data_IF_648817973911
#
_entry.id   IF_648817973911
#
_cell.length_a   1.000
_cell.length_b   1.000
_cell.length_c   1.000
_cell.angle_alpha   90.00
_cell.angle_beta   90.00
_cell.angle_gamma   90.00
#
_symmetry.space_group_name_H-M   'P 1'
#
loop_
_entity.id
_entity.type
_entity.pdbx_description
1 polymer ?
#
# COMPACT_ATOMS: atom_id res chain seq x y z
N UNK A 1 16.53 -14.23 3.52
CA UNK A 1 16.63 -14.82 2.35
C UNK A 1 15.17 -15.08 1.15
N UNK A 2 15.65 -14.65 -0.63
CA UNK A 2 13.91 -15.38 -0.98
C UNK A 2 14.09 -16.56 -1.65
N UNK A 3 13.27 -17.27 -1.76
CA UNK A 3 12.74 -18.30 -2.42
C UNK A 3 11.73 -18.00 -3.98
N UNK A 4 12.28 -18.02 -5.03
CA UNK A 4 10.87 -17.64 -6.29
C UNK A 4 11.05 -18.78 -7.01
N UNK A 5 9.94 -19.05 -7.70
CA UNK A 5 9.94 -20.38 -8.75
C UNK A 5 8.52 -19.84 -9.91
N UNK A 6 8.56 -20.64 -10.86
CA UNK A 6 7.95 -20.07 -12.12
C UNK A 6 6.58 -20.18 -11.84
N UNK A 7 5.76 -20.93 -10.29
CA UNK A 7 4.11 -20.66 -10.11
C UNK A 7 3.88 -19.54 -9.26
N UNK A 8 4.64 -18.57 -9.35
CA UNK A 8 4.36 -17.26 -8.31
C UNK A 8 4.39 -16.96 -7.43
N UNK A 9 4.55 -18.47 -6.42
CA UNK A 9 5.05 -18.82 -4.76
C UNK A 9 6.48 -17.75 -4.40
N UNK A 10 5.99 -17.14 -3.76
CA UNK A 10 7.11 -16.46 -3.03
C UNK A 10 7.48 -17.08 -1.47
N UNK A 11 9.05 -17.02 -1.04
CA UNK A 11 8.85 -17.12 -0.18
C UNK A 11 9.84 -16.29 0.82
N UNK A 12 9.87 -14.96 1.51
CA UNK A 12 11.15 -14.22 2.22
C UNK A 12 11.23 -14.92 3.30
N UNK A 13 11.96 -14.61 3.61
CA UNK A 13 12.64 -15.05 5.05
C UNK A 13 13.51 -13.75 5.60
N UNK A 14 12.93 -13.82 6.90
CA UNK A 14 13.27 -12.24 7.37
C UNK A 14 13.77 -12.73 9.31
N UNK A 15 15.14 -13.00 9.67
CA UNK A 15 15.96 -12.46 10.94
C UNK A 15 14.74 -11.71 11.84
N UNK A 16 13.98 -12.29 13.25
CA UNK A 16 12.97 -11.79 13.77
C UNK A 16 14.34 -10.91 14.51
N UNK A 17 14.21 -9.86 15.53
CA UNK A 17 15.24 -9.56 16.58
C UNK A 17 15.52 -10.75 17.63
N UNK A 18 14.78 -11.83 17.53
CA UNK A 18 15.50 -12.67 18.05
C UNK A 18 16.32 -13.91 17.50
N UNK A 19 16.98 -14.05 17.91
CA UNK A 19 18.16 -15.28 16.93
C UNK A 19 17.55 -16.45 16.74
N UNK A 20 18.02 -16.88 15.23
CA UNK A 20 17.27 -18.29 15.27
C UNK A 20 15.36 -18.32 15.05
N UNK A 21 14.81 -17.72 15.01
CA UNK A 21 13.74 -17.61 14.60
C UNK A 21 13.37 -16.89 13.12
N UNK A 22 12.51 -17.52 12.50
CA UNK A 22 12.50 -17.11 10.75
C UNK A 22 10.72 -17.33 10.93
N UNK A 23 10.70 -16.39 9.65
CA UNK A 23 9.08 -15.93 9.19
C UNK A 23 8.84 -16.77 7.92
N UNK A 24 8.29 -17.60 7.76
CA UNK A 24 7.95 -18.44 6.21
C UNK A 24 6.70 -17.75 5.34
N UNK A 25 6.88 -17.42 4.41
CA UNK A 25 5.02 -16.96 4.25
C UNK A 25 5.14 -16.83 2.84
N UNK A 26 3.91 -17.75 2.26
CA UNK A 26 3.87 -18.61 0.34
C UNK A 26 2.53 -18.34 0.29
N UNK A 27 2.71 -17.32 -1.14
CA UNK A 27 1.51 -16.49 -1.76
C UNK A 27 1.09 -18.21 -2.37
N UNK A 28 0.00 -18.42 -2.98
CA UNK A 28 -0.62 -18.95 -4.25
C UNK A 28 -1.46 -19.03 -4.69
N UNK A 29 -1.89 -18.89 -6.08
CA UNK A 29 -3.28 -18.77 -6.55
C UNK A 29 -4.26 -20.31 -5.90
N UNK A 30 -5.25 -19.96 -5.67
CA UNK A 30 -6.50 -20.58 -5.35
C UNK A 30 -7.44 -20.19 -6.33
N UNK A 31 -8.36 -21.63 -6.63
CA UNK A 31 -9.35 -21.11 -7.45
C UNK A 31 -10.62 -20.51 -6.50
N UNK A 32 -11.66 -19.35 -7.57
CA UNK A 32 -12.80 -18.53 -7.04
C UNK A 32 -13.69 -19.32 -6.13
N UNK A 33 -13.84 -20.29 -6.60
CA UNK A 33 -14.64 -21.47 -5.14
C UNK A 33 -14.14 -21.60 -3.80
N UNK A 34 -13.12 -22.21 -4.15
CA UNK A 34 -12.19 -22.02 -2.61
C UNK A 34 -11.73 -21.06 -2.16
N UNK A 35 -11.13 -19.93 -2.70
CA UNK A 35 -11.02 -18.64 -2.27
C UNK A 35 -12.58 -17.99 -1.38
N UNK A 36 -13.62 -17.92 -1.49
CA UNK A 36 -14.85 -18.12 -0.97
C UNK A 36 -15.54 -18.62 -0.15
N UNK A 37 -14.50 -19.46 0.27
CA UNK A 37 -15.02 -20.33 1.16
C UNK A 37 -14.31 -19.77 2.64
N UNK A 38 -13.14 -19.47 2.44
CA UNK A 38 -11.92 -19.20 3.22
C UNK A 38 -12.84 -17.76 4.42
N UNK A 39 -12.28 -18.12 5.34
CA UNK A 39 -12.47 -17.24 6.55
C UNK A 39 -11.07 -16.37 6.87
N UNK A 40 -10.98 -15.35 7.16
CA UNK A 40 -9.95 -14.41 7.65
C UNK A 40 -8.87 -15.25 8.63
N UNK A 41 -7.83 -15.73 8.23
CA UNK A 41 -7.11 -16.31 9.45
C UNK A 41 -7.97 -17.99 9.60
N UNK A 42 -7.14 -18.58 8.81
CA UNK A 42 -7.48 -20.35 9.64
C UNK A 42 -6.41 -20.81 9.65
N UNK A 43 -6.42 -21.77 10.50
CA UNK A 43 -5.36 -22.83 10.77
C UNK A 43 -5.48 -23.88 9.51
N UNK A 44 -4.59 -24.45 8.65
CA UNK A 44 -4.52 -25.25 7.85
C UNK A 44 -4.54 -26.91 8.17
N UNK A 45 -4.49 -26.67 9.72
CA UNK A 45 -4.36 -27.75 10.76
C UNK A 45 -3.47 -28.73 10.75
N UNK A 46 -3.07 -29.97 11.06
CA UNK A 46 -2.08 -31.11 10.85
C UNK A 46 -1.82 -31.24 9.58
N UNK A 47 -2.90 -30.95 8.32
CA UNK A 47 -2.61 -31.09 6.94
C UNK A 47 -1.76 -30.40 6.44
N UNK A 48 -1.88 -28.96 7.21
CA UNK A 48 -0.56 -27.93 6.52
C UNK A 48 0.72 -28.60 6.53
N UNK A 49 1.15 -29.73 7.32
CA UNK A 49 1.99 -30.40 7.09
C UNK A 49 1.95 -31.53 5.75
N UNK A 50 0.89 -31.76 5.21
CA UNK A 50 0.87 -32.31 3.91
C UNK A 50 1.05 -30.87 2.69
N UNK A 51 1.55 -29.76 3.09
CA UNK A 51 2.23 -28.98 1.99
C UNK A 51 3.15 -29.85 0.88
N UNK A 52 3.67 -31.16 1.19
CA UNK A 52 4.50 -32.29 0.43
C UNK A 52 3.22 -32.08 -0.61
N UNK A 53 2.06 -32.04 -0.21
CA UNK A 53 1.00 -32.83 -1.45
C UNK A 53 0.30 -31.59 -1.73
N UNK A 54 0.87 -30.05 -1.41
CA UNK A 54 0.22 -29.14 -2.32
C UNK A 54 0.57 -29.26 -3.80
N UNK A 55 -0.52 -29.21 -4.58
CA UNK A 55 -0.05 -29.21 -6.07
C UNK A 55 1.22 -28.16 -6.32
N UNK A 56 1.00 -26.93 -5.67
CA UNK A 56 2.01 -25.94 -5.68
C UNK A 56 3.41 -25.66 -5.69
N UNK A 57 3.98 -26.90 -4.68
CA UNK A 57 5.08 -27.03 -3.97
C UNK A 57 5.79 -28.01 -4.45
N UNK A 58 4.71 -28.99 -4.27
CA UNK A 58 5.51 -30.90 -4.90
C UNK A 58 7.06 -30.42 -5.78
N UNK A 59 6.83 -29.82 -6.58
CA UNK A 59 8.04 -29.50 -7.74
C UNK A 59 9.28 -28.59 -7.31
N UNK A 60 9.38 -28.24 -5.75
CA UNK A 60 10.16 -26.95 -4.97
C UNK A 60 11.74 -28.29 -4.67
N UNK A 61 12.48 -27.54 -4.79
CA UNK A 61 13.71 -28.03 -3.90
C UNK A 61 13.28 -28.56 -2.50
N UNK A 62 13.75 -29.68 -2.19
CA UNK A 62 13.78 -30.62 -1.16
C UNK A 62 14.03 -29.99 0.11
N UNK A 63 14.85 -28.84 0.29
CA UNK A 63 15.23 -28.01 1.81
C UNK A 63 13.74 -27.48 1.70
N UNK A 64 13.07 -27.24 1.42
CA UNK A 64 11.72 -26.47 1.34
C UNK A 64 10.36 -27.49 2.43
N UNK A 65 10.57 -28.62 2.35
CA UNK A 65 10.38 -30.23 2.89
C UNK A 65 10.64 -29.98 3.92
N UNK A 66 12.22 -30.50 3.99
CA UNK A 66 12.84 -30.33 5.56
C UNK A 66 12.11 -28.91 6.35
N UNK A 67 12.25 -27.73 5.82
CA UNK A 67 11.64 -26.58 6.62
C UNK A 67 10.63 -26.66 6.53
N UNK A 68 9.24 -26.87 6.20
CA UNK A 68 7.90 -27.30 6.27
C UNK A 68 7.73 -28.16 7.14
N UNK A 69 8.53 -29.02 7.43
CA UNK A 69 8.00 -30.18 8.49
C UNK A 69 8.44 -29.99 10.42
N UNK A 70 9.49 -29.03 9.80
CA UNK A 70 10.02 -28.25 11.13
C UNK A 70 8.74 -27.30 11.60
N UNK A 71 7.81 -27.00 11.20
CA UNK A 71 7.04 -25.49 11.29
C UNK A 71 6.14 -26.00 12.58
N UNK A 72 5.80 -25.35 12.99
CA UNK A 72 4.75 -26.01 14.60
C UNK A 72 3.32 -25.99 14.13
N UNK A 73 3.02 -24.95 13.20
CA UNK A 73 1.61 -25.32 12.35
C UNK A 73 1.74 -23.89 11.58
N UNK A 74 0.67 -24.30 10.31
CA UNK A 74 0.34 -22.84 9.39
C UNK A 74 -1.10 -22.58 8.95
N UNK A 75 -1.15 -21.47 9.21
CA UNK A 75 -1.80 -20.51 8.91
C UNK A 75 -2.38 -19.96 7.56
N UNK A 76 -3.50 -19.78 7.01
CA UNK A 76 -3.87 -19.19 5.32
C UNK A 76 -4.08 -18.09 5.78
N UNK A 77 -4.34 -17.14 5.08
CA UNK A 77 -4.59 -15.67 5.20
C UNK A 77 -5.24 -15.45 3.23
N UNK A 78 -6.32 -15.44 3.18
CA UNK A 78 -6.94 -14.75 1.77
C UNK A 78 -6.47 -13.06 1.75
N UNK A 79 -5.86 -13.25 0.40
CA UNK A 79 -5.49 -11.88 0.16
C UNK A 79 -6.24 -10.85 -0.07
N UNK A 80 -7.13 -10.49 0.50
CA UNK A 80 -8.66 -9.37 -0.44
C UNK A 80 -7.39 -8.01 -0.78
N UNK A 81 -7.49 -7.91 -1.78
CA UNK A 81 -7.72 -6.51 -2.56
C UNK A 81 -8.97 -6.03 -3.28
N UNK A 82 -8.87 -4.52 -2.65
CA UNK A 82 -10.12 -4.36 -3.34
C UNK A 82 -9.53 -2.90 -4.39
N UNK A 83 -10.77 -2.06 -5.20
CA UNK A 83 -10.34 -0.98 -5.43
C UNK A 83 -9.83 -0.05 -4.79
N UNK A 84 -9.10 1.21 -5.10
CA UNK A 84 -8.61 2.19 -4.34
C UNK A 84 -9.89 2.99 -4.42
N UNK A 85 -9.91 4.19 -3.66
CA UNK A 85 -10.90 5.14 -3.14
C UNK A 85 -10.22 5.96 -4.18
N UNK A 86 -11.21 6.57 -5.40
CA UNK A 86 -10.82 7.92 -6.41
C UNK A 86 -10.88 8.78 -5.75
N UNK A 87 -11.44 9.32 -4.81
CA UNK A 87 -11.02 10.43 -3.78
C UNK A 87 -11.55 9.92 -2.25
N UNK A 88 -10.09 10.43 -1.42
CA UNK A 88 -9.71 9.70 -0.03
C UNK A 88 -10.50 11.15 0.94
N UNK A 89 -10.72 11.76 0.56
CA UNK A 89 -12.03 12.81 1.26
C UNK A 89 -13.51 12.86 0.97
N UNK A 90 -14.17 13.24 2.16
CA UNK A 90 -16.04 13.58 1.43
C UNK A 90 -16.40 14.39 2.52
N UNK A 91 -17.94 14.68 2.07
CA UNK A 91 -18.23 15.93 2.44
C UNK A 91 -17.41 17.15 2.84
N UNK A 92 -16.34 17.63 2.73
CA UNK A 92 -15.77 18.39 3.53
C UNK A 92 -15.16 18.42 5.08
N UNK A 93 -15.45 16.74 5.49
CA UNK A 93 -15.79 16.48 6.57
C UNK A 93 -14.89 15.27 6.94
N UNK A 94 -14.80 14.61 6.38
CA UNK A 94 -14.25 12.86 6.11
C UNK A 94 -12.64 12.83 5.51
N UNK A 95 -12.02 12.14 6.00
CA UNK A 95 -10.61 11.92 5.53
C UNK A 95 -10.78 10.06 5.70
N UNK A 96 -10.75 9.87 4.69
CA UNK A 96 -10.08 7.77 4.51
C UNK A 96 -8.66 7.83 4.56
N UNK A 97 -8.06 7.14 5.34
CA UNK A 97 -6.66 6.65 5.49
C UNK A 97 -6.02 5.55 6.25
N UNK A 98 -4.84 4.74 4.94
CA UNK A 98 -4.64 3.76 4.94
C UNK A 98 -5.45 2.67 4.52
N UNK A 99 -5.43 1.20 5.25
CA UNK A 99 -6.52 0.49 4.27
C UNK A 99 -7.94 0.63 3.88
N UNK A 100 -8.71 1.68 4.77
CA UNK A 100 -9.72 2.01 4.55
C UNK A 100 -9.99 3.27 3.33
N UNK A 101 -8.98 3.17 2.20
CA UNK A 101 -8.56 4.23 1.22
C UNK A 101 -7.86 3.68 0.02
N UNK A 102 -6.83 2.68 0.77
CA UNK A 102 -6.39 2.38 -0.85
C UNK A 102 -5.76 0.82 -0.05
N UNK A 103 -6.20 -0.55 0.56
CA UNK A 103 -6.38 -1.87 1.02
C UNK A 103 -4.95 -2.60 -0.34
N UNK A 104 -3.93 -2.56 0.45
CA UNK A 104 -2.82 -2.88 -0.59
C UNK A 104 -2.84 -4.55 -0.75
N UNK A 105 -3.05 -5.53 0.00
CA UNK A 105 -2.98 -6.92 0.13
C UNK A 105 -1.84 -6.98 0.31
N UNK A 106 -0.60 -6.12 0.78
CA UNK A 106 0.71 -7.18 1.05
C UNK A 106 1.64 -6.76 -0.07
N UNK A 107 0.96 -5.75 -0.94
CA UNK A 107 1.67 -5.43 -2.31
C UNK A 107 2.85 -4.27 -1.63
N UNK A 108 4.43 -5.03 -1.83
CA UNK A 108 5.35 -4.18 -2.04
C UNK A 108 5.53 -4.50 -0.67
N UNK A 109 5.17 -4.67 0.79
CA UNK A 109 5.37 -4.91 1.65
C UNK A 109 4.66 -3.40 2.61
N UNK A 110 4.55 -2.44 1.68
CA UNK A 110 4.71 -1.01 2.39
C UNK A 110 3.17 -0.44 2.21
N UNK A 111 1.85 -0.88 2.78
CA UNK A 111 0.74 -0.47 3.15
C UNK A 111 0.81 0.31 4.54
N UNK A 112 1.87 -0.04 5.49
CA UNK A 112 1.49 0.89 6.80
C UNK A 112 2.72 1.85 6.63
N UNK A 113 3.41 2.18 5.28
CA UNK A 113 4.17 3.43 4.79
C UNK A 113 3.50 4.06 4.27
N UNK A 114 2.61 3.90 3.37
CA UNK A 114 1.31 4.65 3.11
C UNK A 114 0.53 5.13 4.07
N UNK A 115 0.24 4.40 5.15
CA UNK A 115 -0.63 5.26 6.28
C UNK A 115 -0.45 5.89 6.92
N UNK A 116 0.85 5.64 7.12
CA UNK A 116 2.15 6.72 7.83
C UNK A 116 2.00 8.11 7.12
N UNK A 117 2.49 7.99 5.78
CA UNK A 117 2.56 9.31 4.98
C UNK A 117 1.17 9.75 4.64
N UNK A 118 -0.25 9.25 4.64
CA UNK A 118 -1.70 9.94 4.52
C UNK A 118 -1.95 10.49 6.11
N UNK A 119 -1.35 10.20 7.40
CA UNK A 119 -1.84 10.16 8.33
C UNK A 119 -0.71 11.84 8.45
N UNK A 120 0.55 11.41 8.08
CA UNK A 120 1.33 13.07 7.79
C UNK A 120 0.90 13.80 7.17
N UNK A 121 0.31 13.41 5.94
CA UNK A 121 -0.11 14.77 4.96
C UNK A 121 -1.24 15.31 5.29
N UNK A 122 -2.00 14.54 6.59
CA UNK A 122 -3.22 15.34 7.05
C UNK A 122 -2.71 16.04 8.52
N UNK A 123 -1.97 15.85 9.23
CA UNK A 123 -1.82 16.07 10.15
C UNK A 123 -1.10 17.87 9.53
N UNK A 124 0.04 17.91 8.39
CA UNK A 124 0.24 18.99 8.31
C UNK A 124 -0.87 20.10 7.59
N UNK A 125 -1.81 19.20 6.62
CA UNK A 125 -2.40 20.23 6.48
C UNK A 125 -3.70 20.59 7.41
N UNK A 126 -4.04 19.71 8.23
CA UNK A 126 -4.62 20.58 9.62
C UNK A 126 -4.36 21.59 10.57
N UNK A 127 -3.05 21.25 10.57
CA UNK A 127 -2.29 22.05 11.50
C UNK A 127 -1.36 23.73 10.23
N UNK A 128 -1.95 23.56 9.10
CA UNK A 128 -1.59 24.89 8.10
C UNK A 128 -2.54 25.49 8.34
N UNK A 129 -3.92 24.88 8.62
CA UNK A 129 -5.09 25.72 8.66
C UNK A 129 -5.46 25.71 9.94
N UNK A 130 -4.67 25.80 10.82
CA UNK A 130 -5.07 26.15 12.07
C UNK A 130 -4.87 27.64 12.25
N UNK A 131 -5.71 28.35 12.94
CA UNK A 131 -5.95 29.65 13.27
C UNK A 131 -5.77 29.88 14.85
N UNK A 132 -4.54 30.39 15.02
CA UNK A 132 -4.06 30.32 16.86
C UNK A 132 -4.87 31.53 16.80
N UNK A 133 -5.99 32.35 16.50
CA UNK A 133 -6.38 33.97 16.59
C UNK A 133 -7.86 33.95 16.92
N UNK A 134 -8.23 32.55 17.57
CA UNK A 134 -9.60 33.01 18.25
C UNK A 134 -9.45 33.79 19.34
N UNK A 135 -9.28 35.39 19.04
CA UNK A 135 -9.82 36.08 19.77
C UNK A 135 -10.82 36.27 20.69
N UNK A 136 -10.50 34.81 21.90
CA UNK A 136 -11.78 34.69 22.98
C UNK A 136 -13.43 33.95 22.30
N UNK A 137 -13.28 34.00 20.80
CA UNK A 137 -14.55 33.83 20.30
C UNK A 137 -14.68 32.03 20.20
N UNK A 138 -15.40 31.19 20.82
CA UNK A 138 -15.55 29.84 20.64
C UNK A 138 -16.71 29.54 19.81
N UNK A 139 -16.99 30.50 18.46
CA UNK A 139 -17.74 30.33 17.94
C UNK A 139 -17.42 30.23 15.98
N UNK A 140 -15.83 30.25 16.18
CA UNK A 140 -15.17 30.34 14.79
C UNK A 140 -14.43 28.82 14.70
N UNK A 141 -14.62 27.97 13.55
CA UNK A 141 -13.97 27.00 13.55
C UNK A 141 -12.09 27.17 13.72
N UNK A 142 -12.03 26.20 14.58
CA UNK A 142 -10.64 25.85 15.37
C UNK A 142 -9.59 25.60 13.61
N UNK A 143 -9.85 25.05 12.74
CA UNK A 143 -9.61 24.46 11.23
C UNK A 143 -10.34 25.11 10.50
N UNK A 144 -9.61 25.64 9.16
CA UNK A 144 -10.62 25.41 7.95
C UNK A 144 -10.61 24.07 7.42
N UNK A 145 -11.23 23.13 7.72
CA UNK A 145 -11.07 21.22 7.41
C UNK A 145 -11.64 21.35 6.14
N UNK A 146 -12.43 22.02 5.18
CA UNK A 146 -12.40 22.04 3.46
C UNK A 146 -11.33 22.25 2.98
N UNK A 147 -10.04 22.93 3.30
CA UNK A 147 -9.08 23.32 2.78
C UNK A 147 -8.03 22.39 3.02
N UNK A 148 -8.22 22.29 4.29
CA UNK A 148 -6.83 21.50 4.68
C UNK A 148 -7.49 19.56 3.82
N UNK A 149 -8.86 19.08 4.06
CA UNK A 149 -8.66 17.90 3.33
C UNK A 149 -8.34 18.05 1.74
N UNK A 150 -8.87 19.12 1.38
CA UNK A 150 -8.37 19.51 -0.24
C UNK A 150 -6.35 19.44 -0.17
N UNK A 151 -5.92 19.89 0.69
CA UNK A 151 -3.99 20.06 0.42
C UNK A 151 -3.75 18.36 0.95
N UNK A 152 -4.56 17.75 1.90
CA UNK A 152 -4.01 16.29 1.93
C UNK A 152 -4.73 15.65 0.37
N UNK A 153 -5.84 15.72 0.14
CA UNK A 153 -5.80 15.08 -1.04
C UNK A 153 -4.95 15.01 -2.13
N UNK A 154 -5.10 16.54 -2.57
CA UNK A 154 -3.76 16.72 -3.70
C UNK A 154 -2.38 16.44 -3.59
N UNK A 155 -2.36 16.06 -2.15
CA UNK A 155 -0.74 15.53 -1.79
C UNK A 155 -0.41 14.24 -1.99
N UNK A 156 -1.69 13.44 -1.66
CA UNK A 156 -1.64 11.66 -1.90
C UNK A 156 -1.88 11.34 -2.81
N UNK A 157 -2.96 11.91 -3.32
CA UNK A 157 -3.70 11.41 -4.80
C UNK A 157 -2.68 11.00 -6.09
N UNK A 158 -1.79 11.96 -6.27
CA UNK A 158 -0.69 11.48 -7.55
C UNK A 158 0.08 10.51 -7.26
N UNK A 159 0.70 10.18 -5.78
CA UNK A 159 1.21 8.92 -5.28
C UNK A 159 0.58 7.88 -5.55
N UNK A 160 -0.71 7.95 -4.79
CA UNK A 160 -1.51 6.74 -4.57
C UNK A 160 -1.87 5.89 -6.09
N UNK A 161 -2.46 6.81 -7.07
CA UNK A 161 -2.86 6.61 -8.46
C UNK A 161 -1.46 5.90 -9.36
N UNK A 162 -0.15 6.08 -9.16
CA UNK A 162 0.96 6.01 -9.68
C UNK A 162 1.25 4.37 -9.28
N UNK A 163 0.89 4.39 -7.68
CA UNK A 163 0.83 2.90 -7.31
C UNK A 163 0.01 2.03 -8.25
N UNK A 164 -1.10 2.61 -7.46
CA UNK A 164 -2.26 1.21 -8.30
C UNK A 164 -2.01 0.83 -9.52
N UNK A 165 -1.59 2.23 -10.84
CA UNK A 165 -1.30 2.16 -11.83
C UNK A 165 0.00 1.01 -11.72
N UNK A 166 0.75 0.68 -11.29
CA UNK A 166 2.11 0.37 -11.63
C UNK A 166 1.48 -1.67 -10.95
N UNK A 167 0.96 -1.55 -10.14
CA UNK A 167 0.63 -2.71 -9.40
C UNK A 167 -0.71 -3.37 -10.49
N UNK A 168 -1.27 -2.54 -11.16
CA UNK A 168 -1.77 -3.00 -12.79
C UNK A 168 -0.55 -3.82 -13.81
N UNK A 169 0.84 -2.85 -13.73
CA UNK A 169 1.22 -3.20 -14.64
C UNK A 169 2.11 -4.62 -14.36
N UNK A 170 2.77 -4.62 -12.78
CA UNK A 170 3.20 -6.10 -12.30
C UNK A 170 2.11 -6.93 -12.24
N UNK A 171 1.16 -7.14 -12.31
CA UNK A 171 -0.22 -7.86 -12.55
C UNK A 171 0.01 -8.37 -14.31
N UNK A 172 0.22 -7.69 -15.02
CA UNK A 172 0.66 -7.97 -16.32
C UNK A 172 2.22 -8.80 -17.38
N UNK A 173 3.20 -8.21 -16.00
CA UNK A 173 4.64 -8.85 -15.93
C UNK A 173 4.82 -10.28 -14.86
N UNK A 174 3.68 -10.53 -14.03
CA UNK A 174 4.16 -11.79 -13.67
C UNK A 174 3.21 -12.26 -14.07
N UNK A 175 2.01 -12.32 -14.98
CA UNK A 175 1.18 -13.41 -16.15
C UNK A 175 2.33 -13.51 -17.76
N UNK A 176 2.91 -12.61 -18.08
CA UNK A 176 4.03 -12.78 -18.72
C UNK A 176 4.81 -13.79 -18.61
N UNK A 177 5.45 -13.39 -17.62
CA UNK A 177 6.63 -14.19 -16.70
C UNK A 177 6.25 -15.82 -16.85
N UNK A 178 4.65 -16.17 -15.97
CA UNK A 178 4.18 -17.19 -15.91
C UNK A 178 4.17 -18.30 -16.82
N UNK A 179 3.82 -17.58 -18.37
CA UNK A 179 3.58 -18.41 -19.67
C UNK A 179 4.87 -18.15 -20.15
N UNK A 180 6.14 -18.53 -19.16
CA UNK A 180 7.46 -19.24 -20.01
C UNK A 180 7.59 -20.27 -20.29
N UNK A 181 7.88 -20.96 -21.33
CA UNK A 181 7.94 -22.14 -21.65
C UNK A 181 9.29 -23.17 -20.74
N UNK A 182 10.21 -22.93 -19.93
CA UNK A 182 10.86 -23.94 -19.54
C UNK A 182 11.81 -22.53 -18.18
N UNK A 183 12.53 -23.12 -17.69
CA UNK A 183 13.13 -22.62 -16.10
C UNK A 183 14.39 -21.19 -17.12
N UNK A 184 15.28 -21.63 -18.32
CA UNK A 184 16.17 -20.27 -18.37
C UNK A 184 15.32 -19.23 -18.85
N UNK A 185 14.09 -19.61 -19.62
CA UNK A 185 13.48 -18.52 -20.53
C UNK A 185 12.66 -17.68 -19.29
N UNK A 186 12.37 -18.40 -18.20
CA UNK A 186 11.64 -17.68 -17.01
C UNK A 186 12.45 -16.88 -16.04
N UNK A 187 13.59 -16.99 -16.33
CA UNK A 187 14.94 -16.34 -15.55
C UNK A 187 14.89 -15.52 -16.37
N UNK A 188 14.93 -15.60 -17.69
CA UNK A 188 15.55 -14.17 -18.37
C UNK A 188 14.23 -13.26 -18.43
N UNK A 189 12.58 -13.85 -18.45
CA UNK A 189 11.70 -12.63 -18.79
C UNK A 189 11.71 -12.21 -17.46
N UNK A 190 11.72 -13.08 -16.23
CA UNK A 190 12.05 -12.64 -14.93
C UNK A 190 13.58 -11.33 -14.11
N UNK A 191 14.24 -11.57 -14.99
CA UNK A 191 15.61 -10.56 -15.06
C UNK A 191 14.76 -9.35 -15.93
N UNK A 192 14.04 -9.35 -17.44
CA UNK A 192 13.69 -8.14 -17.59
C UNK A 192 12.87 -7.51 -16.74
N UNK A 193 11.84 -8.29 -16.25
CA UNK A 193 10.61 -7.51 -16.05
C UNK A 193 10.91 -7.12 -14.58
N UNK A 194 11.67 -7.82 -13.47
CA UNK A 194 12.35 -7.41 -12.33
C UNK A 194 12.89 -5.55 -12.01
N UNK A 195 12.03 -4.93 -11.41
CA UNK A 195 12.45 -3.52 -11.51
C UNK A 195 11.85 -3.28 -10.32
N UNK A 196 13.48 -2.55 -9.32
CA UNK A 196 12.92 -1.99 -7.98
C UNK A 196 12.39 -1.11 -8.16
N UNK A 197 11.12 -0.48 -7.64
CA UNK A 197 10.15 0.35 -7.35
C UNK A 197 10.95 1.53 -6.59
N UNK A 198 12.49 1.96 -6.88
CA UNK A 198 12.57 3.23 -5.71
C UNK A 198 11.82 4.21 -5.71
N UNK A 199 11.06 4.70 -6.24
CA UNK A 199 10.12 5.89 -6.28
C UNK A 199 9.13 5.59 -5.44
N UNK A 200 9.23 4.27 -4.89
CA UNK A 200 7.71 3.91 -3.68
C UNK A 200 8.67 4.04 -2.61
N UNK A 201 9.93 3.50 -2.23
CA UNK A 201 10.69 3.96 -1.25
C UNK A 201 11.33 5.07 -0.77
N UNK A 202 11.90 5.73 -1.79
CA UNK A 202 12.41 7.12 -1.81
C UNK A 202 10.79 8.34 -1.51
N UNK A 203 9.69 7.79 -1.15
CA UNK A 203 8.56 8.86 -1.54
C UNK A 203 8.70 9.59 -0.35
N UNK A 204 8.91 11.17 -0.41
CA UNK A 204 8.86 12.16 0.81
C UNK A 204 7.44 12.41 0.99
N UNK A 205 6.48 12.45 1.82
CA UNK A 205 5.89 13.18 1.78
C UNK A 205 5.25 14.60 2.38
N UNK A 206 6.83 14.54 3.61
CA UNK A 206 6.79 16.48 3.61
C UNK A 206 6.81 16.86 2.28
N UNK A 207 8.12 16.97 1.35
CA UNK A 207 8.18 18.00 0.24
C UNK A 207 7.49 17.46 -0.90
N UNK A 208 6.38 16.48 -0.58
CA UNK A 208 5.39 16.80 -1.72
C UNK A 208 4.35 17.57 -1.66
N UNK A 209 3.89 17.69 0.57
CA UNK A 209 3.19 18.19 0.73
C UNK A 209 3.80 20.02 0.71
N UNK A 210 4.34 19.90 0.86
CA UNK A 210 5.32 21.25 1.24
C UNK A 210 4.97 22.44 -0.66
N UNK A 211 5.63 21.60 -1.72
CA UNK A 211 5.25 21.90 -3.24
C UNK A 211 3.16 21.65 -3.44
N UNK A 212 2.54 20.98 -2.82
CA UNK A 212 1.31 21.16 -2.89
C UNK A 212 0.75 22.52 -2.23
N UNK A 213 1.21 22.87 -0.89
CA UNK A 213 0.74 23.80 0.03
C UNK A 213 1.61 25.21 -1.18
N UNK A 214 2.48 25.29 -1.17
CA UNK A 214 3.27 26.32 -1.76
C UNK A 214 2.01 26.88 -3.60
N UNK A 215 1.77 25.65 -3.83
CA UNK A 215 1.05 25.78 -5.54
C UNK A 215 -0.50 26.13 -5.36
N UNK A 216 -1.11 25.82 -4.06
CA UNK A 216 -2.29 25.74 -3.83
C UNK A 216 -2.63 27.61 -3.34
N UNK A 217 -1.63 27.73 -2.78
CA UNK A 217 -1.31 29.46 -2.23
C UNK A 217 -1.34 30.51 -3.07
N UNK A 218 -0.50 30.16 -4.12
CA UNK A 218 -0.35 30.77 -5.76
C UNK A 218 -1.90 31.17 -6.47
N UNK A 219 -2.11 29.50 -6.34
CA UNK A 219 -3.57 29.59 -7.55
C UNK A 219 -4.82 30.15 -6.68
N UNK A 220 -4.78 30.09 -5.20
CA UNK A 220 -6.05 30.67 -4.79
C UNK A 220 -6.08 31.86 -4.85
N UNK A 221 -4.81 32.80 -3.97
CA UNK A 221 -4.53 33.91 -4.23
C UNK A 221 -4.99 34.40 -5.75
N UNK A 222 -4.65 33.85 -7.05
CA UNK A 222 -5.22 34.18 -7.92
C UNK A 222 -6.50 34.16 -8.30
N UNK A 223 -7.04 32.91 -7.79
CA UNK A 223 -8.58 32.65 -8.56
C UNK A 223 -9.34 33.86 -7.49
N UNK A 224 -9.23 34.40 -6.32
CA UNK A 224 -9.66 35.50 -5.18
C UNK A 224 -9.13 37.05 -5.99
N UNK A 225 -8.21 36.94 -6.56
CA UNK A 225 -7.73 38.51 -7.01
C UNK A 225 -8.46 38.35 -8.60
N UNK A 226 -8.88 37.25 -9.49
CA UNK A 226 -9.61 37.45 -10.34
C UNK A 226 -11.24 37.75 -10.31
N UNK A 227 -12.11 37.20 -8.75
CA UNK A 227 -13.07 36.85 -8.33
C UNK A 227 -13.40 38.72 -7.86
N UNK A 228 -12.16 39.44 -7.67
CA UNK A 228 -12.78 40.73 -6.24
C UNK A 228 -13.01 40.82 -5.23
N UNK A 229 -13.01 39.72 -4.55
CA UNK A 229 -12.96 39.50 -2.92
C UNK A 229 -11.66 38.75 -2.62
N UNK A 230 -11.30 40.58 -2.60
CA UNK A 230 -10.46 40.62 -1.75
C UNK A 230 -10.73 40.55 0.33
N UNK A 231 -11.15 39.63 0.67
CA UNK A 231 -10.64 38.86 2.02
C UNK A 231 -9.53 38.09 2.44
N UNK A 232 -8.21 38.90 3.16
CA UNK A 232 -7.82 37.70 3.40
C UNK A 232 -7.80 37.07 4.61
N UNK A 233 -8.92 35.97 4.08
CA UNK A 233 -8.66 34.60 5.33
C UNK A 233 -7.68 33.69 5.76
N UNK A 234 -6.23 34.16 5.08
CA UNK A 234 -5.09 34.08 6.00
C UNK A 234 -4.41 35.54 6.89
N UNK A 235 -4.89 35.87 8.19
CA UNK A 235 -4.46 36.71 8.39
C UNK A 235 -3.43 36.61 9.02
N UNK A 236 -2.08 36.84 8.44
CA UNK A 236 -0.51 37.14 9.29
C UNK A 236 -0.58 38.30 9.73
#
# INVERSE_FOLDING_TARGET
>A
MAWKQRRGIFIPTSDIPEPGVYTFVTNTTETEEYANSLRWAHDLGRPGQKLTSFAPLKDWDPILDQVLQLLPGISAYPLQVTAWMANPTRDNALAFVGDAAHPTGGAYGSGCSFAFADVQALYLSLQRTYGYNADDDYSKPLYNVPYALHLYKETRMPFLKRVESQLGNDKLDAAYVATASNEKEWIRRWKKKFTINWWILEHDVDAKWQEVEAEERHTWHRKNKEDGDMTDVFGY
#
